data_IF_636196707636
#
_entry.id   IF_636196707636
#
_cell.length_a   1.000
_cell.length_b   1.000
_cell.length_c   1.000
_cell.angle_alpha   90.00
_cell.angle_beta   90.00
_cell.angle_gamma   90.00
#
_symmetry.space_group_name_H-M   'P 1'
#
loop_
_entity.id
_entity.type
_entity.pdbx_description
1 polymer ?
#
# COMPACT_ATOMS: atom_id res chain seq x y z
N UNK A 1 16.69 -13.22 -7.37
CA UNK A 1 16.28 -11.92 -7.61
C UNK A 1 16.89 -11.08 -6.47
N UNK A 2 17.47 -9.64 -6.84
CA UNK A 2 17.55 -9.08 -5.87
C UNK A 2 16.64 -8.52 -5.31
N UNK A 3 16.29 -8.04 -3.82
CA UNK A 3 14.91 -7.45 -3.65
C UNK A 3 15.03 -5.66 -3.95
N UNK A 4 13.96 -5.25 -4.25
CA UNK A 4 14.25 -3.95 -4.93
C UNK A 4 14.26 -3.02 -3.40
N UNK A 5 14.44 -1.83 -3.49
CA UNK A 5 15.43 -0.72 -2.70
C UNK A 5 14.11 0.09 -1.84
N UNK A 6 12.81 -0.56 -2.31
CA UNK A 6 11.97 0.05 -1.25
C UNK A 6 11.05 -1.27 -1.14
N UNK A 7 11.32 -2.05 -1.25
CA UNK A 7 11.15 -3.52 0.05
C UNK A 7 12.18 -4.11 0.71
N UNK A 8 11.72 -4.15 2.22
CA UNK A 8 12.50 -4.81 3.02
C UNK A 8 12.58 -5.82 3.69
N UNK A 9 13.24 -6.92 3.82
CA UNK A 9 13.11 -8.74 4.36
C UNK A 9 12.15 -8.42 5.69
N UNK A 10 12.70 -6.89 6.33
CA UNK A 10 12.09 -7.43 8.12
C UNK A 10 10.27 -7.41 8.01
N UNK A 11 10.19 -8.43 8.31
CA UNK A 11 8.67 -8.49 8.50
C UNK A 11 7.91 -7.51 9.30
N UNK A 12 6.77 -7.63 9.11
CA UNK A 12 5.39 -6.06 9.21
C UNK A 12 5.13 -7.06 10.54
N UNK A 13 5.57 -6.71 11.81
CA UNK A 13 5.17 -6.96 12.87
C UNK A 13 5.71 -5.48 13.66
N UNK A 14 4.80 -5.31 14.37
CA UNK A 14 4.86 -4.30 15.56
C UNK A 14 4.99 -2.72 15.01
N UNK A 15 5.36 -1.99 15.54
CA UNK A 15 5.51 -0.38 14.75
C UNK A 15 6.90 -0.61 13.66
N UNK A 16 6.88 0.18 12.35
CA UNK A 16 7.97 0.42 11.81
C UNK A 16 8.96 1.49 12.43
N UNK A 17 10.11 1.51 11.35
CA UNK A 17 10.83 2.97 11.87
C UNK A 17 10.35 3.70 11.45
N UNK A 18 10.08 5.08 12.42
CA UNK A 18 9.60 6.12 12.66
C UNK A 18 10.80 7.40 11.88
N UNK A 19 11.78 7.47 11.84
CA UNK A 19 12.80 8.69 11.53
C UNK A 19 12.61 9.87 10.39
N UNK A 20 12.71 10.80 10.63
CA UNK A 20 12.26 11.27 9.06
C UNK A 20 13.06 10.37 8.01
N UNK A 21 14.53 10.06 7.92
CA UNK A 21 14.72 9.42 7.16
C UNK A 21 13.74 8.38 6.66
N UNK A 22 13.06 7.85 7.64
CA UNK A 22 12.39 6.69 7.30
C UNK A 22 11.52 6.80 6.42
N UNK A 23 10.61 8.36 6.47
CA UNK A 23 9.84 8.67 5.92
C UNK A 23 10.41 8.80 4.55
N UNK A 24 11.50 9.38 3.87
CA UNK A 24 11.95 10.06 2.71
C UNK A 24 12.93 8.48 2.12
N UNK A 25 12.98 7.66 2.64
CA UNK A 25 13.21 6.38 2.11
C UNK A 25 12.07 5.29 2.89
N UNK A 26 10.91 5.23 2.16
CA UNK A 26 10.50 4.51 2.60
C UNK A 26 10.12 3.14 2.49
N UNK A 27 10.54 2.22 3.22
CA UNK A 27 10.44 0.64 2.34
C UNK A 27 8.99 -0.11 3.21
N UNK A 28 8.77 -0.83 2.18
CA UNK A 28 7.38 -1.89 2.77
C UNK A 28 8.13 -3.10 3.52
N UNK A 29 7.76 -3.79 4.54
CA UNK A 29 8.09 -4.76 5.71
C UNK A 29 7.31 -5.90 4.85
N UNK A 30 7.76 -7.01 4.64
CA UNK A 30 7.71 -8.75 4.22
C UNK A 30 6.31 -9.08 5.04
N UNK A 31 5.44 -9.68 4.20
CA UNK A 31 4.54 -10.22 5.33
C UNK A 31 4.57 -11.17 5.74
N UNK A 32 4.16 -11.12 7.19
CA UNK A 32 4.75 -12.01 8.72
C UNK A 32 4.68 -13.26 8.60
N UNK A 33 3.55 -14.00 7.72
CA UNK A 33 3.35 -15.47 7.72
C UNK A 33 4.25 -16.21 6.86
N UNK A 34 4.68 -17.34 6.96
CA UNK A 34 5.60 -18.19 6.21
C UNK A 34 4.47 -18.93 6.22
N UNK A 35 3.99 -19.31 4.65
CA UNK A 35 3.16 -20.12 4.38
C UNK A 35 3.85 -21.14 3.40
N UNK A 36 3.03 -22.12 3.12
CA UNK A 36 3.97 -23.26 1.88
C UNK A 36 2.76 -23.47 0.96
N UNK A 37 1.41 -23.06 1.03
CA UNK A 37 0.72 -23.22 -0.17
C UNK A 37 -0.24 -22.16 0.05
N UNK A 38 -0.67 -21.69 -0.68
CA UNK A 38 -1.82 -20.37 -1.78
C UNK A 38 -2.73 -21.02 -1.65
N UNK A 39 -4.11 -20.76 -1.39
CA UNK A 39 -5.16 -21.14 -1.60
C UNK A 39 -6.09 -20.38 -2.47
N UNK A 40 -6.60 -20.28 -3.91
CA UNK A 40 -7.20 -19.37 -4.54
C UNK A 40 -8.70 -19.44 -4.44
N UNK A 41 -9.45 -18.26 -3.81
CA UNK A 41 -10.95 -18.76 -3.55
C UNK A 41 -11.90 -18.03 -4.40
N UNK A 42 -11.34 -16.87 -4.46
CA UNK A 42 -12.00 -16.24 -5.77
C UNK A 42 -11.20 -14.76 -6.48
N UNK A 43 -11.55 -14.53 -7.19
CA UNK A 43 -10.90 -13.60 -8.19
C UNK A 43 -11.90 -12.25 -8.07
N UNK A 44 -11.00 -11.67 -7.72
CA UNK A 44 -11.75 -10.15 -6.96
C UNK A 44 -11.04 -8.56 -8.14
N UNK A 45 -10.48 -8.86 -8.88
CA UNK A 45 -10.75 -7.84 -10.45
C UNK A 45 -8.99 -8.19 -10.74
N UNK A 46 -8.90 -6.92 -11.86
CA UNK A 46 -7.71 -7.09 -12.53
C UNK A 46 -7.75 -5.06 -12.98
N UNK A 47 -6.59 -5.04 -13.59
CA UNK A 47 -6.43 -3.68 -13.93
C UNK A 47 -5.35 -3.88 -14.77
N UNK A 48 -4.61 -2.85 -15.43
CA UNK A 48 -3.31 -2.64 -16.33
C UNK A 48 -2.14 -3.11 -15.56
N UNK A 49 -1.94 -2.80 -14.22
CA UNK A 49 -0.79 -3.29 -13.44
C UNK A 49 -0.78 -4.58 -12.96
N UNK A 50 -1.72 -5.35 -12.94
CA UNK A 50 -2.07 -6.94 -12.11
C UNK A 50 -3.62 -7.10 -11.99
N UNK A 51 -3.60 -8.18 -10.98
CA UNK A 51 -4.81 -8.72 -10.73
C UNK A 51 -4.67 -8.60 -9.41
N UNK A 52 -6.19 -9.23 -8.34
CA UNK A 52 -6.50 -8.99 -7.28
C UNK A 52 -7.48 -10.29 -6.71
N UNK A 53 -6.99 -11.37 -6.20
CA UNK A 53 -7.40 -12.57 -5.70
C UNK A 53 -8.03 -12.69 -4.21
N UNK A 54 -9.02 -12.86 -3.90
CA UNK A 54 -8.89 -13.77 -2.61
C UNK A 54 -8.05 -15.19 -2.12
N UNK A 55 -7.72 -14.87 -1.30
CA UNK A 55 -6.81 -16.37 -1.02
C UNK A 55 -6.90 -16.47 0.72
N UNK A 56 -6.29 -18.13 0.85
CA UNK A 56 -5.88 -18.74 2.20
C UNK A 56 -4.14 -18.64 2.04
N UNK A 57 -3.63 -18.29 3.01
CA UNK A 57 -2.43 -19.14 2.82
C UNK A 57 -2.47 -20.30 3.70
N UNK A 58 -2.10 -21.40 3.59
CA UNK A 58 -2.24 -22.61 3.89
C UNK A 58 -3.68 -22.59 4.28
N UNK A 59 -4.36 -24.09 4.87
CA UNK A 59 -5.54 -24.24 5.61
C UNK A 59 -6.03 -23.10 6.35
N UNK A 60 -5.19 -21.77 6.38
CA UNK A 60 -5.90 -21.24 7.44
C UNK A 60 -6.79 -20.01 7.26
N UNK A 61 -7.35 -19.47 8.32
CA UNK A 61 -8.05 -17.96 8.40
C UNK A 61 -7.36 -17.37 9.08
N UNK A 62 -7.62 -15.94 8.23
CA UNK A 62 -8.36 -15.27 7.77
C UNK A 62 -8.52 -15.43 6.25
N UNK A 63 -9.28 -15.28 5.06
CA UNK A 63 -8.60 -14.82 4.14
C UNK A 63 -8.28 -13.27 3.88
N UNK A 64 -7.28 -13.30 2.65
CA UNK A 64 -6.80 -12.08 1.75
C UNK A 64 -6.65 -11.53 1.25
N UNK A 65 -6.85 -10.52 0.29
CA UNK A 65 -6.98 -9.85 -0.88
C UNK A 65 -5.65 -9.71 -1.14
N UNK A 66 -4.88 -10.44 -2.31
CA UNK A 66 -3.78 -10.71 -3.19
C UNK A 66 -3.59 -10.00 -4.14
N UNK A 67 -2.77 -8.81 -4.21
CA UNK A 67 -2.69 -8.12 -5.17
C UNK A 67 -1.17 -8.58 -5.59
N UNK A 68 -1.06 -9.17 -7.06
CA UNK A 68 -0.19 -9.66 -7.84
C UNK A 68 0.01 -8.48 -8.86
N UNK A 69 1.10 -8.38 -9.14
CA UNK A 69 1.50 -7.32 -9.93
C UNK A 69 2.46 -8.01 -11.03
N UNK A 70 2.03 -7.84 -12.88
CA UNK A 70 2.34 -8.60 -14.04
C UNK A 70 3.83 -7.73 -13.93
N UNK A 71 4.09 -6.80 -13.61
CA UNK A 71 5.90 -6.44 -14.16
C UNK A 71 5.94 -6.11 -12.87
N UNK A 72 7.34 -6.54 -12.38
CA UNK A 72 7.83 -6.56 -11.34
C UNK A 72 9.52 -6.60 -11.49
N UNK A 73 9.98 -6.43 -12.82
CA UNK A 73 11.26 -5.60 -13.75
C UNK A 73 11.17 -4.52 -12.65
N UNK A 74 12.61 -4.07 -12.67
CA UNK A 74 13.08 -2.62 -12.18
C UNK A 74 12.39 -1.69 -13.63
N UNK A 75 12.19 -0.79 -13.58
CA UNK A 75 12.12 0.14 -15.29
C UNK A 75 13.09 -0.16 -16.06
N UNK A 76 12.67 -1.31 -17.09
CA UNK A 76 14.06 -1.22 -18.32
C UNK A 76 14.08 0.16 -18.94
N UNK A 77 15.15 0.07 -19.66
CA UNK A 77 15.54 1.33 -20.53
C UNK A 77 13.91 1.71 -21.74
N UNK A 78 13.09 0.98 -21.58
CA UNK A 78 11.85 1.15 -22.46
C UNK A 78 10.65 1.76 -21.85
N UNK A 79 10.58 1.90 -20.77
CA UNK A 79 9.66 2.69 -20.09
C UNK A 79 10.17 2.79 -18.16
N UNK A 80 11.32 3.79 -18.10
CA UNK A 80 11.90 4.35 -17.22
C UNK A 80 11.33 4.65 -15.97
N UNK A 81 10.33 4.86 -16.29
CA UNK A 81 9.20 6.21 -15.22
C UNK A 81 8.40 5.70 -14.34
N UNK A 82 7.58 4.50 -14.56
CA UNK A 82 6.70 4.04 -14.00
C UNK A 82 6.58 2.53 -13.28
N UNK A 83 6.67 2.19 -11.66
CA UNK A 83 7.17 0.92 -11.55
C UNK A 83 5.92 1.01 -10.49
N UNK A 84 4.58 0.35 -11.38
CA UNK A 84 3.18 -0.01 -10.18
C UNK A 84 4.07 -0.55 -9.12
N UNK A 85 4.80 -1.69 -8.67
CA UNK A 85 4.66 -1.72 -7.27
C UNK A 85 5.56 -1.00 -6.27
N UNK A 86 6.41 -0.17 -6.77
CA UNK A 86 7.33 0.87 -6.47
C UNK A 86 6.32 1.70 -5.48
N UNK A 87 5.38 2.52 -6.24
CA UNK A 87 4.63 3.50 -6.36
C UNK A 87 3.57 2.73 -4.91
N UNK A 88 3.19 1.98 -5.15
CA UNK A 88 2.18 0.90 -4.12
C UNK A 88 2.59 0.68 -2.66
N UNK A 89 3.89 0.19 -2.96
CA UNK A 89 4.64 -0.72 -1.84
C UNK A 89 5.23 0.72 -1.28
N UNK A 90 5.62 2.14 -1.52
CA UNK A 90 5.88 3.27 -1.19
C UNK A 90 4.66 4.05 -0.58
N UNK A 91 3.71 4.01 -1.04
CA UNK A 91 2.37 4.68 -0.13
C UNK A 91 2.11 4.00 1.32
N UNK A 92 2.31 2.70 0.92
CA UNK A 92 1.28 1.73 1.95
C UNK A 92 2.54 2.04 3.15
N UNK A 93 3.97 2.22 2.58
CA UNK A 93 5.10 2.32 3.88
C UNK A 93 5.03 3.62 4.49
N UNK A 94 4.58 4.94 3.69
CA UNK A 94 3.93 6.10 4.82
C UNK A 94 2.82 5.85 5.42
N UNK A 95 1.60 5.33 5.02
CA UNK A 95 0.54 4.98 5.40
C UNK A 95 1.30 4.32 6.85
N UNK A 96 1.39 4.06 6.76
CA UNK A 96 2.41 2.70 8.11
C UNK A 96 3.16 3.35 8.87
N UNK A 97 3.91 4.20 8.70
CA UNK A 97 4.73 5.00 9.40
C UNK A 97 3.54 6.49 10.39
N UNK A 98 2.65 6.90 9.49
CA UNK A 98 1.72 7.95 9.73
C UNK A 98 0.98 7.05 11.05
N UNK A 99 0.30 5.87 10.90
CA UNK A 99 0.10 5.15 11.89
C UNK A 99 -0.13 4.80 13.05
N UNK A 100 1.91 4.53 13.12
CA UNK A 100 2.57 4.51 14.27
C UNK A 100 3.00 5.79 14.76
N UNK A 101 3.13 6.67 14.27
CA UNK A 101 3.32 8.47 14.30
C UNK A 101 2.02 8.85 15.11
N UNK A 102 0.87 8.36 14.75
CA UNK A 102 -0.74 8.43 15.47
C UNK A 102 -0.36 7.73 17.54
N UNK A 103 -0.21 6.46 16.92
CA UNK A 103 -0.25 6.06 18.19
C UNK A 103 0.75 6.06 19.19
N UNK A 104 2.02 6.23 18.61
CA UNK A 104 3.51 6.82 19.30
C UNK A 104 3.11 8.57 19.97
N UNK A 105 2.21 8.66 19.75
CA UNK A 105 2.05 10.46 19.54
C UNK A 105 0.77 10.36 21.20
N UNK A 106 0.57 9.36 21.03
CA UNK A 106 -1.06 8.79 22.43
C UNK A 106 -0.42 9.06 23.51
N UNK A 107 -1.00 10.26 24.90
CA UNK A 107 -2.15 10.53 24.30
C UNK A 107 -2.41 11.82 23.65
N UNK A 108 -1.50 12.45 23.82
CA UNK A 108 -1.01 13.68 22.81
C UNK A 108 -1.13 13.59 21.18
N UNK A 109 -2.52 14.36 20.38
CA UNK A 109 -2.59 14.45 19.06
C UNK A 109 -1.19 15.05 18.10
N UNK A 110 -0.96 14.57 17.06
CA UNK A 110 -0.10 15.36 16.04
C UNK A 110 -0.87 15.92 15.65
N UNK A 111 -0.41 17.48 15.26
CA UNK A 111 -0.62 18.69 14.94
C UNK A 111 -0.83 18.82 13.32
N UNK A 112 -1.42 18.90 12.53
CA UNK A 112 -0.61 19.31 11.03
C UNK A 112 -1.18 20.07 10.61
N UNK A 113 -1.12 21.14 9.49
CA UNK A 113 -1.67 22.80 9.06
C UNK A 113 -2.90 21.84 8.39
N UNK A 114 -3.87 22.87 8.78
CA UNK A 114 -5.47 22.86 8.32
C UNK A 114 -5.40 23.36 6.82
N UNK A 115 -4.24 24.09 5.89
CA UNK A 115 -4.47 24.15 4.66
C UNK A 115 -3.07 23.53 3.88
N UNK A 116 -2.94 22.68 3.06
CA UNK A 116 -1.96 22.40 2.49
C UNK A 116 -1.57 22.42 0.88
N UNK A 117 -0.86 23.56 0.34
CA UNK A 117 -1.18 24.08 -1.06
C UNK A 117 0.27 23.71 -1.73
N UNK A 118 1.58 23.57 -1.12
CA UNK A 118 2.51 22.89 -1.29
C UNK A 118 2.68 21.54 -1.29
N UNK A 119 3.59 21.23 -1.94
CA UNK A 119 4.26 19.30 -1.55
C UNK A 119 5.29 19.96 -0.57
N UNK A 120 5.84 21.11 -0.61
CA UNK A 120 6.72 21.12 1.40
C UNK A 120 5.61 21.28 2.58
N UNK A 121 4.69 21.61 2.34
CA UNK A 121 3.55 21.83 3.37
C UNK A 121 3.12 19.91 3.58
N UNK A 122 3.26 19.05 2.46
CA UNK A 122 2.59 17.59 2.40
C UNK A 122 3.93 17.14 3.37
N UNK A 123 4.89 17.48 2.76
CA UNK A 123 6.16 16.82 3.12
C UNK A 123 6.24 16.80 4.78
N UNK A 124 5.94 18.76 5.23
CA UNK A 124 6.18 18.57 6.59
C UNK A 124 5.36 18.40 7.43
N UNK A 125 3.90 18.02 7.16
CA UNK A 125 2.88 16.95 7.40
C UNK A 125 3.50 15.64 7.81
N UNK A 126 3.79 15.21 6.59
CA UNK A 126 4.72 13.65 6.75
C UNK A 126 5.53 13.55 8.17
N UNK A 127 6.42 14.69 7.79
CA UNK A 127 7.17 15.34 9.26
C UNK A 127 6.67 15.28 10.34
N UNK A 128 5.38 15.92 10.91
CA UNK A 128 4.93 15.90 11.83
C UNK A 128 4.69 14.18 12.23
N UNK A 129 4.68 13.05 11.40
CA UNK A 129 4.21 11.99 11.88
C UNK A 129 5.54 11.13 12.61
N UNK A 130 6.80 11.72 11.98
CA UNK A 130 8.34 11.02 12.22
C UNK A 130 8.57 11.04 13.43
N UNK A 131 9.67 10.17 14.30
CA UNK A 131 9.98 10.52 15.34
C UNK A 131 10.17 11.75 15.61
N UNK A 132 11.09 12.58 14.86
CA UNK A 132 11.90 13.64 15.15
C UNK A 132 10.58 14.90 14.93
N UNK A 133 9.67 14.58 13.98
CA UNK A 133 8.64 15.59 14.27
C UNK A 133 7.75 15.76 15.61
N UNK A 134 7.59 14.27 16.16
CA UNK A 134 6.74 14.01 17.61
C UNK A 134 7.81 14.57 19.23
N UNK A 135 9.05 14.97 18.64
CA UNK A 135 10.14 15.57 19.57
C UNK A 135 9.71 16.71 19.59
N UNK A 136 9.87 17.79 17.90
CA UNK A 136 9.87 18.77 18.04
C UNK A 136 8.40 19.78 17.57
N UNK A 137 7.62 19.02 17.76
CA UNK A 137 6.23 19.11 17.86
C UNK A 137 5.84 20.75 16.98
N UNK A 138 5.90 20.83 15.62
CA UNK A 138 6.29 21.68 14.72
C UNK A 138 5.14 23.11 14.25
N UNK A 139 3.82 21.93 14.74
CA UNK A 139 2.66 22.92 14.88
C UNK A 139 1.91 22.91 16.08
N UNK A 140 2.59 22.66 16.97
CA UNK A 140 1.47 22.82 18.24
C UNK A 140 1.30 24.21 18.61
N UNK A 141 2.38 25.05 18.45
CA UNK A 141 1.62 26.52 18.52
C UNK A 141 1.35 27.25 17.13
N UNK A 142 1.06 26.39 16.35
CA UNK A 142 -0.21 26.83 15.47
C UNK A 142 -1.09 27.34 16.26
N UNK A 143 -2.18 28.58 15.29
CA UNK A 143 -3.73 29.03 16.06
C UNK A 143 -4.60 27.59 15.58
N UNK A 144 -5.62 27.69 16.60
CA UNK A 144 -6.43 26.28 16.90
C UNK A 144 -7.23 26.12 14.88
N UNK A 145 -7.63 27.10 14.36
CA UNK A 145 -7.74 27.32 12.83
C UNK A 145 -7.29 27.23 12.13
N UNK A 146 -5.75 26.81 12.21
CA UNK A 146 -4.61 26.96 11.46
C UNK A 146 -4.52 25.77 11.71
N UNK A 147 -4.58 24.37 12.54
CA UNK A 147 -4.45 22.80 12.51
C UNK A 147 -5.53 22.39 12.72
N UNK A 148 -5.07 20.76 12.48
CA UNK A 148 -6.11 19.45 12.37
C UNK A 148 -5.11 18.90 13.80
N UNK A 149 -6.08 18.24 14.76
CA UNK A 149 -5.51 17.24 15.64
C UNK A 149 -5.62 15.83 15.21
N UNK A 150 -4.65 15.52 14.72
CA UNK A 150 -4.65 13.61 14.50
C UNK A 150 -4.45 12.91 15.62
N UNK A 151 -5.50 12.21 16.46
CA UNK A 151 -5.24 11.45 16.99
C UNK A 151 -6.10 10.52 16.31
N UNK A 152 -6.28 9.40 17.09
CA UNK A 152 -6.81 7.53 16.87
C UNK A 152 -7.72 8.01 16.31
N UNK A 153 -7.68 7.44 14.88
CA UNK A 153 -7.92 7.84 13.74
C UNK A 153 -9.11 6.99 13.68
N UNK A 154 -10.80 7.39 13.39
CA UNK A 154 -12.11 6.55 13.15
C UNK A 154 -11.82 6.41 11.94
N UNK A 155 -11.26 6.64 11.59
CA UNK A 155 -11.36 6.11 9.53
C UNK A 155 -10.01 5.07 9.46
N UNK A 156 -10.95 3.89 9.75
CA UNK A 156 -10.12 2.37 9.08
C UNK A 156 -9.48 2.33 7.82
N UNK A 157 -8.54 2.55 7.44
CA UNK A 157 -7.88 2.15 6.50
C UNK A 157 -7.90 0.36 6.27
N UNK A 158 -7.95 0.10 5.19
CA UNK A 158 -7.73 -1.06 5.02
C UNK A 158 -6.23 -1.99 5.13
N UNK A 159 -6.32 -2.77 5.94
CA UNK A 159 -5.11 -2.95 6.41
C UNK A 159 -3.80 -3.68 5.39
N UNK A 160 -2.52 -3.43 4.86
CA UNK A 160 -1.58 -3.90 4.33
C UNK A 160 -0.87 -4.98 5.43
N UNK A 161 -1.01 -6.14 4.96
CA UNK A 161 0.26 -7.05 6.10
C UNK A 161 1.38 -7.18 5.57
N UNK A 162 2.01 -6.59 4.52
CA UNK A 162 3.11 -6.26 3.54
C UNK A 162 3.19 -7.24 2.08
N UNK A 163 4.12 -7.13 1.95
CA UNK A 163 5.03 -7.76 0.84
C UNK A 163 4.88 -8.95 0.00
N UNK A 164 4.73 -9.83 -0.48
CA UNK A 164 5.29 -11.29 -0.69
C UNK A 164 5.66 -11.81 -1.95
N UNK A 165 6.21 -13.12 -2.33
CA UNK A 165 6.16 -13.52 -3.23
C UNK A 165 5.48 -14.84 -3.51
N UNK A 166 5.26 -15.07 -4.87
CA UNK A 166 4.02 -15.84 -5.24
C UNK A 166 4.70 -16.77 -6.65
N UNK A 167 4.28 -17.12 -7.08
CA UNK A 167 4.58 -19.08 -8.07
C UNK A 167 3.67 -18.24 -9.04
N UNK A 168 3.99 -17.81 -10.41
CA UNK A 168 2.47 -17.76 -11.30
C UNK A 168 2.00 -19.13 -11.68
N UNK A 169 2.62 -20.29 -11.50
CA UNK A 169 1.83 -21.83 -11.42
C UNK A 169 0.55 -21.75 -10.43
N UNK A 170 0.60 -21.14 -9.22
CA UNK A 170 -0.44 -21.10 -8.30
C UNK A 170 -1.72 -20.00 -8.60
N UNK A 171 -1.10 -19.03 -10.32
CA UNK A 171 -2.40 -18.34 -10.07
C UNK A 171 -2.73 -18.38 -11.59
N UNK A 172 -1.64 -19.00 -12.57
CA UNK A 172 -2.14 -18.87 -13.90
C UNK A 172 -3.68 -19.16 -15.17
N UNK A 173 -4.41 -19.83 -13.88
CA UNK A 173 -5.58 -20.38 -13.75
C UNK A 173 -6.72 -18.85 -14.23
N UNK A 174 -6.32 -17.64 -13.29
CA UNK A 174 -6.62 -16.26 -13.29
C UNK A 174 -6.85 -15.96 -14.38
N UNK A 175 -6.30 -16.23 -15.43
CA UNK A 175 -6.10 -15.68 -16.79
C UNK A 175 -7.10 -15.48 -17.12
N UNK A 176 -8.03 -16.91 -17.32
CA UNK A 176 -9.40 -16.82 -17.95
C UNK A 176 -10.54 -15.50 -17.58
N UNK A 177 -9.71 -15.03 -16.40
CA UNK A 177 -10.68 -14.09 -16.23
C UNK A 177 -10.23 -12.76 -16.04
N UNK A 178 -8.84 -12.67 -16.77
CA UNK A 178 -8.25 -11.49 -17.17
C UNK A 178 -9.08 -10.75 -18.85
N UNK A 179 -9.40 -9.79 -18.74
CA UNK A 179 -9.71 -8.95 -19.80
C UNK A 179 -8.02 -8.41 -20.55
N UNK A 180 -7.88 -8.91 -21.94
CA UNK A 180 -6.44 -8.30 -22.04
C UNK A 180 -7.58 -7.83 -23.46
N UNK A 181 -7.25 -6.49 -23.73
CA UNK A 181 -7.34 -5.81 -25.01
C UNK A 181 -6.10 -5.77 -26.15
N UNK A 182 -6.62 -6.87 -26.85
CA UNK A 182 -5.47 -6.76 -28.10
C UNK A 182 -5.35 -5.91 -28.87
N UNK A 183 -6.10 -4.99 -29.40
CA UNK A 183 -6.61 -4.13 -30.73
C UNK A 183 -5.46 -2.63 -29.57
N UNK A 184 -4.89 -2.59 -28.45
CA UNK A 184 -4.35 -1.33 -28.00
C UNK A 184 -3.11 -1.12 -29.10
N UNK A 185 -3.65 -0.06 -29.57
CA UNK A 185 -2.37 1.26 -30.09
C UNK A 185 -1.91 1.83 -29.46
N UNK A 186 -0.82 0.94 -28.94
CA UNK A 186 0.29 2.01 -27.86
C UNK A 186 1.24 2.92 -28.39
N UNK A 187 0.87 3.53 -29.42
CA UNK A 187 1.31 4.68 -29.96
C UNK A 187 0.30 5.86 -29.32
N UNK A 188 -0.86 5.34 -29.19
CA UNK A 188 -1.92 6.39 -27.72
C UNK A 188 -1.71 6.24 -26.58
N UNK A 189 -0.85 5.33 -26.06
CA UNK A 189 -0.66 5.45 -24.74
C UNK A 189 -1.33 5.27 -24.37
N UNK A 190 -2.70 4.23 -24.51
CA UNK A 190 -3.15 2.63 -24.07
C UNK A 190 -2.58 1.61 -24.11
N UNK A 191 -3.03 0.67 -22.99
CA UNK A 191 -2.13 0.02 -21.94
C UNK A 191 -3.21 -0.78 -21.57
N UNK A 192 -2.69 -2.17 -21.98
CA UNK A 192 -3.87 -3.34 -21.26
C UNK A 192 -2.84 -4.16 -20.71
N UNK A 193 -4.04 -4.96 -19.56
CA UNK A 193 -3.40 -5.78 -18.80
C UNK A 193 -2.66 -6.91 -19.37
N UNK A 194 -1.58 -8.05 -18.06
CA UNK A 194 -0.91 -8.79 -18.90
C UNK A 194 -1.51 -10.07 -18.23
N UNK A 195 -1.10 -11.22 -18.90
CA UNK A 195 -0.86 -12.44 -17.97
C UNK A 195 -0.30 -13.38 -17.29
N UNK A 196 -0.44 -13.85 -16.32
CA UNK A 196 0.32 -14.79 -15.86
C UNK A 196 0.82 -15.74 -16.22
N UNK A 197 2.34 -16.02 -16.04
CA UNK A 197 3.29 -16.74 -16.94
C UNK A 197 3.55 -17.86 -15.71
N UNK A 198 3.58 -19.17 -15.98
CA UNK A 198 3.39 -20.52 -15.41
C UNK A 198 5.21 -20.07 -14.39
N UNK A 199 5.98 -20.26 -15.00
CA UNK A 199 7.43 -20.53 -14.59
C UNK A 199 8.07 -19.45 -14.28
N UNK A 200 7.29 -18.05 -14.03
CA UNK A 200 7.81 -16.92 -13.37
C UNK A 200 7.58 -17.04 -11.62
N UNK A 201 7.93 -15.93 -11.55
CA UNK A 201 7.34 -15.42 -9.79
C UNK A 201 7.14 -13.93 -9.85
N UNK A 202 6.62 -13.89 -8.74
CA UNK A 202 5.56 -12.15 -8.95
C UNK A 202 5.97 -11.84 -7.60
N UNK A 203 5.83 -10.36 -7.45
CA UNK A 203 5.66 -9.67 -6.02
C UNK A 203 4.12 -9.26 -5.68
N UNK A 204 4.05 -9.76 -4.75
CA UNK A 204 2.30 -9.58 -4.34
C UNK A 204 2.31 -8.46 -3.29
N UNK A 205 1.11 -8.03 -3.26
CA UNK A 205 0.95 -6.98 -2.21
C UNK A 205 -0.75 -8.23 -0.82
N UNK A 206 -0.48 -7.92 0.07
CA UNK A 206 -1.44 -8.90 0.83
C UNK A 206 -2.12 -7.89 1.50
N UNK A 207 -3.49 -8.15 1.42
CA UNK A 207 -4.68 -7.05 2.05
C UNK A 207 -5.25 -7.71 2.87
N UNK A 208 -6.60 -6.84 4.06
CA UNK A 208 -7.43 -7.32 4.10
C UNK A 208 -8.09 -7.59 2.92
N UNK A 209 -9.13 -8.94 3.25
CA UNK A 209 -10.30 -8.90 2.20
C UNK A 209 -11.27 -7.85 2.72
N UNK A 210 -12.34 -7.80 2.46
CA UNK A 210 -13.75 -7.21 2.84
C UNK A 210 -14.47 -7.43 1.99
N UNK A 211 -15.14 -8.09 2.73
CA UNK A 211 -16.63 -8.66 1.97
C UNK A 211 -17.57 -7.99 1.15
N UNK A 212 -18.31 -8.29 0.17
CA UNK A 212 -18.92 -6.82 -0.42
C UNK A 212 -20.41 -6.63 0.54
N UNK A 213 -21.02 -7.72 1.44
CA UNK A 213 -22.13 -6.81 2.26
C UNK A 213 -21.40 -5.86 3.30
N UNK A 214 -20.08 -5.61 3.49
CA UNK A 214 -19.69 -4.76 4.55
C UNK A 214 -19.10 -3.43 4.20
N UNK A 215 -18.93 -3.16 3.14
CA UNK A 215 -18.94 -1.58 2.74
C UNK A 215 -20.06 -0.62 3.67
N UNK A 216 -19.50 0.09 5.13
CA UNK A 216 -20.83 0.97 5.39
C UNK A 216 -20.08 2.61 4.76
N UNK A 217 -21.44 3.00 4.07
CA UNK A 217 -21.07 4.43 3.31
C UNK A 217 -20.11 4.80 4.34
N UNK A 218 -20.50 5.43 5.69
CA UNK A 218 -20.09 6.06 6.78
C UNK A 218 -18.63 5.89 6.90
N UNK A 219 -18.18 4.56 6.38
CA UNK A 219 -16.79 4.30 6.54
C UNK A 219 -15.94 5.10 5.25
N UNK A 220 -16.72 4.30 4.25
CA UNK A 220 -16.04 5.45 3.03
C UNK A 220 -15.86 6.80 3.02
N UNK A 221 -17.01 6.99 3.26
CA UNK A 221 -16.69 9.24 3.58
C UNK A 221 -16.06 9.37 4.60
N UNK A 222 -15.94 8.63 5.52
CA UNK A 222 -14.27 8.52 6.69
C UNK A 222 -13.29 8.60 5.70
N UNK A 223 -13.03 7.47 4.80
CA UNK A 223 -11.66 7.32 3.92
C UNK A 223 -10.94 8.86 3.38
N UNK A 224 -12.42 9.08 2.98
CA UNK A 224 -12.39 10.53 1.49
C UNK A 224 -12.16 11.07 2.94
N UNK A 225 -12.65 11.57 3.87
CA UNK A 225 -12.03 13.38 4.63
C UNK A 225 -10.91 12.85 4.87
N UNK A 226 -9.84 11.76 5.34
CA UNK A 226 -8.80 11.60 5.96
C UNK A 226 -8.13 11.86 4.78
N UNK A 227 -8.57 11.80 3.17
CA UNK A 227 -7.63 11.63 1.89
C UNK A 227 -7.35 13.27 1.34
N UNK A 228 -8.20 13.78 1.67
CA UNK A 228 -9.38 15.33 0.82
C UNK A 228 -9.36 16.10 1.84
N UNK A 229 -8.97 16.04 3.61
CA UNK A 229 -9.23 17.24 4.43
C UNK A 229 -7.91 17.06 4.93
#
# INVERSE_FOLDING_TARGET
MVLPPFLTSSTMRGDPPCSWSDFLSPQLRRFRLRYTTIKTTSFLGHGVEGCVACVKFDDGEPEFALKIFFDSAAPGETHPQWWPLEREARTIAVLEKVQAGIRQSSPKPVHVPAKRTTRLDCLRCLYAFSTDGLLSRPFDQLPAEQKFAMSGSPTRLRECYGWTRVRGADFVALNDSIEVNEDVNFSDGEVSASLLEADREYFALVYEYIPKARLELDAVQRQLDFFYH
#
